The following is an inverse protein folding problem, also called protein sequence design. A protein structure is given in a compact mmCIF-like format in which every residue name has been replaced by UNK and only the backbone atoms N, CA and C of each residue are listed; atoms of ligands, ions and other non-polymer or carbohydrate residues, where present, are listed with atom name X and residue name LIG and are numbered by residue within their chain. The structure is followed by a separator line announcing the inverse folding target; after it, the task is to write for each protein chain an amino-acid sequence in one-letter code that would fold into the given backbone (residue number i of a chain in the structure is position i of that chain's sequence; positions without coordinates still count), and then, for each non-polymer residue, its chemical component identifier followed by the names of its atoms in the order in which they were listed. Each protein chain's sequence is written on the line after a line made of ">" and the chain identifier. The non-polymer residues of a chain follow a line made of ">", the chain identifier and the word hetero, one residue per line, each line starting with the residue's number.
data_IF_077024202927
#
_entry.id   IF_077024202927
#
_cell.length_a   1.000
_cell.length_b   1.000
_cell.length_c   1.000
_cell.angle_alpha   90.00
_cell.angle_beta   90.00
_cell.angle_gamma   90.00
#
_symmetry.space_group_name_H-M   'P 1'
#
loop_
_entity.id
_entity.type
_entity.pdbx_description
1 polymer ?
#
# COMPACT_ATOMS: atom_id res chain seq x y z
N UNK A 1 -14.07 19.40 -16.60
CA UNK A 1 -13.25 18.90 -17.47
C UNK A 1 -11.83 18.32 -16.38
N UNK A 2 -11.65 19.31 -15.36
CA UNK A 2 -10.54 19.11 -14.33
C UNK A 2 -10.99 17.97 -13.62
N UNK A 3 -11.61 17.56 -13.42
CA UNK A 3 -12.73 16.64 -12.34
C UNK A 3 -12.41 15.30 -13.04
N UNK A 4 -12.26 15.34 -14.05
CA UNK A 4 -11.76 13.75 -14.92
C UNK A 4 -10.32 13.53 -14.93
N UNK A 5 -9.67 14.75 -14.74
CA UNK A 5 -8.24 14.25 -14.98
C UNK A 5 -7.55 14.36 -13.89
N UNK A 6 -8.01 14.52 -12.53
CA UNK A 6 -7.80 14.59 -11.06
C UNK A 6 -8.57 12.96 -11.07
N UNK A 7 -9.28 12.15 -11.87
CA UNK A 7 -9.38 10.93 -11.36
C UNK A 7 -8.40 9.69 -10.94
N UNK A 8 -8.46 8.64 -9.82
CA UNK A 8 -7.42 8.06 -9.68
C UNK A 8 -7.59 7.03 -10.81
N UNK A 9 -5.92 6.66 -10.82
CA UNK A 9 -5.80 5.69 -11.98
C UNK A 9 -4.61 4.81 -11.28
N UNK A 10 -5.09 3.20 -11.21
CA UNK A 10 -3.83 2.39 -10.79
C UNK A 10 -2.63 2.12 -11.55
N UNK A 11 -1.43 2.43 -10.78
CA UNK A 11 -0.06 1.99 -11.50
C UNK A 11 0.22 0.51 -11.10
N UNK A 12 0.54 -0.41 -11.90
CA UNK A 12 1.12 -1.37 -12.01
C UNK A 12 2.55 -1.73 -12.64
N UNK A 13 3.42 -2.38 -11.67
CA UNK A 13 5.22 -2.90 -12.33
C UNK A 13 4.63 -3.96 -13.82
N UNK A 14 5.56 -3.92 -14.15
CA UNK A 14 6.06 -4.90 -15.66
C UNK A 14 5.63 -6.00 -14.79
N UNK A 15 5.98 -6.52 -13.71
CA UNK A 15 5.48 -7.87 -12.56
C UNK A 15 3.75 -8.03 -12.37
N UNK A 16 3.18 -6.58 -13.01
CA UNK A 16 1.38 -6.83 -12.88
C UNK A 16 1.27 -6.45 -11.30
N UNK A 17 1.93 -5.79 -10.45
CA UNK A 17 1.50 -5.66 -9.48
C UNK A 17 1.19 -4.37 -9.07
N UNK A 18 0.44 -4.36 -8.06
CA UNK A 18 -0.27 -2.73 -8.02
C UNK A 18 1.68 -2.03 -6.90
N UNK A 19 1.94 -0.71 -7.71
CA UNK A 19 2.69 -0.08 -7.15
C UNK A 19 2.12 1.53 -6.75
N UNK A 20 1.23 1.85 -7.02
CA UNK A 20 1.30 3.29 -6.94
C UNK A 20 -0.33 3.60 -7.13
N UNK A 21 -1.32 4.53 -6.77
CA UNK A 21 -2.32 5.06 -7.14
C UNK A 21 -1.71 6.54 -7.59
N UNK A 22 -2.26 7.11 -8.80
CA UNK A 22 -1.81 8.70 -9.63
C UNK A 22 -3.28 9.27 -10.07
N UNK A 23 -2.71 10.51 -9.94
CA UNK A 23 -4.12 11.35 -11.17
C UNK A 23 -3.88 11.17 -12.21
N UNK A 24 -5.08 11.05 -13.26
CA UNK A 24 -5.02 10.86 -14.95
C UNK A 24 -4.09 11.60 -15.78
N UNK A 25 -4.56 12.90 -15.26
CA UNK A 25 -3.38 13.87 -16.06
C UNK A 25 -1.66 13.47 -16.06
N UNK A 26 -1.35 12.87 -14.45
CA UNK A 26 -0.27 11.97 -14.34
C UNK A 26 -0.22 10.55 -15.30
N UNK A 27 -1.13 9.69 -15.23
CA UNK A 27 -1.61 8.75 -15.72
C UNK A 27 -1.20 8.91 -17.66
N UNK A 28 -1.58 9.86 -17.99
CA UNK A 28 -1.71 10.27 -19.79
C UNK A 28 -0.04 10.90 -20.23
N UNK A 29 0.40 11.58 -18.79
CA UNK A 29 1.47 11.87 -19.57
C UNK A 29 2.41 10.59 -19.11
N UNK A 30 2.77 9.79 -18.52
CA UNK A 30 3.41 8.22 -18.70
C UNK A 30 3.10 7.77 -20.17
N UNK A 31 1.91 7.47 -20.01
CA UNK A 31 1.64 6.94 -22.10
C UNK A 31 1.95 7.78 -22.80
N UNK A 32 1.63 9.24 -22.93
CA UNK A 32 2.34 10.01 -24.39
C UNK A 32 3.98 9.48 -24.19
N UNK A 33 4.66 9.55 -23.05
CA UNK A 33 5.87 8.92 -22.96
C UNK A 33 6.45 7.72 -23.59
N UNK A 34 5.76 6.60 -23.59
CA UNK A 34 5.90 5.16 -23.85
C UNK A 34 6.27 5.01 -22.57
N UNK A 35 6.31 4.79 -21.48
CA UNK A 35 6.66 5.13 -20.26
C UNK A 35 5.65 3.70 -19.30
N UNK A 36 4.26 3.79 -20.30
CA UNK A 36 3.31 2.85 -19.37
C UNK A 36 2.31 2.41 -21.07
N UNK A 37 1.82 1.51 -20.69
CA UNK A 37 0.76 0.74 -21.38
C UNK A 37 -1.05 1.11 -20.59
N UNK A 38 -1.45 0.85 -21.59
CA UNK A 38 -3.31 0.90 -20.57
C UNK A 38 -3.62 -0.42 -20.27
N UNK A 39 -3.94 -1.02 -19.60
CA UNK A 39 -4.91 -2.45 -19.24
C UNK A 39 -6.23 -2.14 -19.21
N UNK A 40 -7.09 -2.81 -19.73
CA UNK A 40 -8.35 -2.68 -19.91
C UNK A 40 -8.41 -4.19 -20.23
N UNK A 41 -9.98 -4.28 -19.55
CA UNK A 41 -10.80 -6.13 -19.71
C UNK A 41 -11.87 -5.50 -20.30
N UNK A 42 -11.48 -7.20 -21.53
CA UNK A 42 -12.26 -6.80 -22.55
C UNK A 42 -13.08 -8.27 -23.16
N UNK A 43 -13.89 -9.17 -23.14
CA UNK A 43 -14.68 -10.14 -23.09
C UNK A 43 -13.82 -11.52 -21.87
N UNK A 44 -13.77 -10.82 -20.67
CA UNK A 44 -12.88 -11.87 -20.00
C UNK A 44 -11.79 -12.36 -20.06
N UNK A 45 -11.29 -11.17 -20.79
CA UNK A 45 -9.55 -10.98 -20.46
C UNK A 45 -9.13 -9.98 -20.25
N UNK A 46 -7.63 -9.39 -20.42
CA UNK A 46 -6.93 -8.41 -20.38
C UNK A 46 -5.93 -8.01 -21.22
N UNK A 47 -6.67 -6.81 -22.18
CA UNK A 47 -5.86 -6.49 -22.82
C UNK A 47 -4.79 -5.20 -22.73
N UNK A 48 -3.75 -5.58 -23.13
CA UNK A 48 -2.44 -4.30 -22.77
C UNK A 48 -2.75 -3.48 -24.27
N UNK A 49 -2.88 -2.19 -24.53
CA UNK A 49 -2.98 -0.89 -25.26
C UNK A 49 -1.69 -0.03 -24.90
N UNK A 50 -1.45 0.61 -26.14
CA UNK A 50 -0.20 1.12 -26.32
C UNK A 50 -0.91 2.40 -26.57
N UNK A 51 -0.59 3.86 -26.14
CA UNK A 51 -1.12 4.98 -26.07
C UNK A 51 -1.66 5.12 -27.46
N UNK A 52 -1.35 4.91 -28.60
CA UNK A 52 -2.18 4.81 -29.62
C UNK A 52 -3.55 4.08 -29.98
N UNK A 53 -3.11 3.06 -29.95
CA UNK A 53 -4.40 1.84 -29.64
C UNK A 53 -5.32 2.17 -28.92
N UNK A 54 -4.55 2.82 -27.73
CA UNK A 54 -5.78 3.55 -26.92
C UNK A 54 -7.00 3.95 -27.36
N UNK A 55 -6.22 5.62 -27.80
CA UNK A 55 -7.07 6.59 -28.41
C UNK A 55 -7.80 5.72 -29.60
N UNK A 56 -7.23 4.86 -30.20
CA UNK A 56 -8.02 3.99 -31.58
C UNK A 56 -9.62 3.62 -30.87
N UNK A 57 -8.47 2.87 -30.21
CA UNK A 57 -10.43 2.02 -29.27
C UNK A 57 -11.00 2.78 -28.80
N UNK A 58 -10.77 4.04 -28.04
CA UNK A 58 -11.43 4.82 -27.24
C UNK A 58 -12.68 5.49 -28.00
N UNK A 59 -12.21 5.89 -29.95
CA UNK A 59 -12.94 6.00 -30.56
C UNK A 59 -14.17 5.08 -31.19
N UNK A 60 -13.68 3.98 -31.02
CA UNK A 60 -14.97 3.02 -31.30
C UNK A 60 -15.85 2.21 -29.93
N UNK A 61 -14.89 2.64 -29.04
CA UNK A 61 -15.47 2.13 -27.72
C UNK A 61 -15.76 3.30 -26.69
N UNK A 62 -16.87 4.15 -27.61
CA UNK A 62 -16.56 5.21 -26.62
C UNK A 62 -17.50 5.02 -24.70
N UNK A 63 -16.53 5.91 -23.66
CA UNK A 63 -16.81 5.50 -22.31
C UNK A 63 -18.65 5.96 -22.14
N UNK A 64 -18.99 5.13 -21.14
CA UNK A 64 -20.74 5.49 -20.89
C UNK A 64 -21.12 6.29 -19.56
N UNK A 65 -19.38 6.04 -18.72
CA UNK A 65 -19.64 7.46 -17.75
C UNK A 65 -19.01 8.62 -18.16
N UNK A 66 -19.72 9.68 -18.24
CA UNK A 66 -19.07 11.45 -17.96
C UNK A 66 -17.61 11.32 -17.48
N UNK A 67 -17.64 10.61 -16.53
CA UNK A 67 -16.42 10.79 -15.08
C UNK A 67 -15.13 9.78 -16.26
N UNK A 68 -15.37 9.43 -16.62
CA UNK A 68 -14.09 8.25 -17.95
C UNK A 68 -14.26 8.85 -19.09
N UNK A 69 -14.66 10.24 -19.68
CA UNK A 69 -14.54 10.98 -20.63
C UNK A 69 -13.81 11.91 -20.41
N UNK A 70 -12.60 11.76 -21.37
CA UNK A 70 -11.61 13.21 -21.29
C UNK A 70 -12.00 13.40 -23.03
N UNK A 71 -12.24 14.72 -22.83
CA UNK A 71 -12.08 15.55 -24.33
C UNK A 71 -11.27 16.27 -24.56
N UNK A 72 -11.00 15.85 -25.90
CA UNK A 72 -9.53 16.42 -26.60
C UNK A 72 -10.28 17.82 -27.86
N UNK A 73 -9.57 18.41 -28.10
CA UNK A 73 -9.99 18.94 -29.32
C UNK A 73 -10.21 18.18 -30.72
N UNK A 74 -9.85 17.25 -31.03
CA UNK A 74 -10.21 16.13 -31.98
C UNK A 74 -10.53 15.03 -32.00
N UNK A 75 -11.23 14.29 -30.61
CA UNK A 75 -11.51 13.16 -30.29
C UNK A 75 -11.73 13.10 -28.95
N UNK A 76 -12.59 11.83 -28.70
CA UNK A 76 -12.70 11.22 -27.20
C UNK A 76 -11.80 10.74 -26.57
N UNK A 77 -10.83 10.47 -25.28
CA UNK A 77 -10.11 9.44 -25.25
C UNK A 77 -11.40 8.79 -23.80
N UNK A 78 -11.17 7.45 -23.40
CA UNK A 78 -11.07 6.84 -22.47
C UNK A 78 -10.25 6.76 -21.13
N UNK A 79 -11.09 7.38 -20.10
CA UNK A 79 -9.99 7.30 -19.07
C UNK A 79 -9.05 5.98 -18.82
N UNK A 80 -7.91 6.22 -18.73
CA UNK A 80 -6.87 4.96 -18.38
C UNK A 80 -6.90 4.39 -17.31
N UNK A 81 -8.10 3.42 -16.52
CA UNK A 81 -8.06 3.48 -15.05
C UNK A 81 -7.27 2.21 -14.39
N UNK A 82 -6.28 1.86 -14.82
CA UNK A 82 -5.24 0.76 -14.81
C UNK A 82 -3.89 0.80 -15.67
N UNK A 83 -2.57 1.79 -15.34
CA UNK A 83 -1.66 1.56 -16.45
C UNK A 83 -0.52 0.53 -16.05
N UNK A 84 -0.10 -0.38 -16.81
CA UNK A 84 1.47 -0.92 -16.54
C UNK A 84 2.89 -0.07 -17.09
N UNK A 85 3.86 -0.10 -15.58
CA UNK A 85 4.73 0.20 -16.54
C UNK A 85 5.60 -0.40 -16.94
N UNK A 86 6.36 0.16 -18.24
CA UNK A 86 6.94 -0.86 -19.44
C UNK A 86 8.08 -1.13 -18.89
N UNK A 87 9.35 -0.41 -18.29
CA UNK A 87 10.51 -0.60 -17.90
C UNK A 87 10.83 -0.46 -16.50
N UNK A 88 9.84 -0.67 -15.44
CA UNK A 88 9.62 -0.50 -13.85
C UNK A 88 9.06 -1.61 -13.72
N UNK A 89 9.78 -2.96 -13.24
CA UNK A 89 10.17 -4.12 -12.85
C UNK A 89 9.81 -4.55 -10.81
N UNK A 90 10.04 -3.57 -10.02
CA UNK A 90 10.77 -3.09 -9.09
C UNK A 90 9.58 -2.95 -8.41
N UNK A 91 8.69 -4.04 -7.11
CA UNK A 91 8.20 -3.77 -6.38
C UNK A 91 8.85 -2.26 -5.60
N UNK A 92 8.27 -1.27 -5.30
CA UNK A 92 8.50 -0.25 -4.14
C UNK A 92 8.94 -0.67 -2.99
N UNK A 93 9.96 -1.54 -2.93
CA UNK A 93 10.09 -2.36 -1.46
C UNK A 93 10.57 -1.07 -0.47
N UNK A 94 9.37 -0.23 -0.36
CA UNK A 94 9.77 1.19 1.26
C UNK A 94 9.57 0.53 2.10
N UNK A 95 11.26 0.26 2.48
CA UNK A 95 11.81 -0.85 3.53
C UNK A 95 10.76 -0.22 4.56
N UNK A 96 9.83 -0.66 5.65
CA UNK A 96 8.79 -0.15 6.71
C UNK A 96 10.06 0.20 7.54
N UNK A 97 10.19 1.48 7.41
CA UNK A 97 10.65 2.11 8.34
C UNK A 97 10.40 1.72 9.84
N UNK A 98 11.26 1.45 11.14
CA UNK A 98 10.94 1.31 12.14
C UNK A 98 10.99 2.67 13.10
N UNK A 99 9.69 3.26 12.66
CA UNK A 99 9.27 4.75 13.27
C UNK A 99 8.19 4.33 14.23
N UNK A 100 8.21 5.04 15.09
CA UNK A 100 6.89 5.26 16.37
C UNK A 100 5.53 4.77 16.18
N UNK A 101 5.24 5.92 15.20
CA UNK A 101 3.98 5.66 14.48
C UNK A 101 4.05 4.21 13.49
N UNK A 102 4.69 4.00 13.35
CA UNK A 102 4.51 2.25 12.33
C UNK A 102 4.60 1.01 13.57
N UNK A 103 5.06 1.47 14.58
CA UNK A 103 5.22 0.54 15.93
C UNK A 103 3.94 0.31 16.56
N UNK A 104 3.39 1.35 16.85
CA UNK A 104 1.70 1.70 17.26
C UNK A 104 1.15 0.99 16.16
N UNK A 105 1.22 1.44 15.52
CA UNK A 105 0.29 0.78 14.29
C UNK A 105 0.39 -0.80 13.77
N UNK A 106 1.38 -1.31 14.40
CA UNK A 106 1.70 -2.57 13.78
C UNK A 106 0.65 -3.05 15.45
N UNK A 107 1.12 -2.49 16.37
CA UNK A 107 0.65 -3.33 17.67
C UNK A 107 -1.06 -2.91 18.31
N UNK A 108 -1.62 -1.95 17.08
CA UNK A 108 -3.00 -1.47 17.14
C UNK A 108 -3.57 -0.80 18.15
N UNK A 109 -2.00 0.01 19.34
CA UNK A 109 -2.09 1.22 19.99
C UNK A 109 -2.54 0.28 21.36
N UNK A 110 -2.03 -0.71 21.19
CA UNK A 110 -1.70 -1.68 22.37
C UNK A 110 -0.91 -2.15 23.10
N UNK A 111 -0.85 -1.43 24.68
CA UNK A 111 0.62 -2.25 25.31
C UNK A 111 0.83 -3.66 24.72
N UNK A 112 1.71 -4.01 25.05
CA UNK A 112 2.34 -5.55 24.63
C UNK A 112 2.69 -5.93 26.13
N UNK A 113 2.31 -5.55 27.22
CA UNK A 113 2.63 -6.29 28.41
C UNK A 113 1.39 -6.55 29.01
N UNK A 114 0.39 -5.27 29.04
CA UNK A 114 -0.86 -5.38 29.98
C UNK A 114 -2.13 -5.76 28.69
N UNK A 115 -2.14 -5.92 27.45
CA UNK A 115 -2.94 -5.59 26.29
C UNK A 115 -3.55 -5.14 26.30
N UNK A 116 -4.02 -3.71 27.08
CA UNK A 116 -4.73 -2.80 27.38
C UNK A 116 -4.66 -1.69 26.38
N UNK A 117 -5.30 -1.13 25.68
CA UNK A 117 -5.55 -0.51 24.22
C UNK A 117 -5.44 0.95 25.24
N UNK A 118 -4.19 2.04 24.48
CA UNK A 118 -4.14 3.79 25.26
C UNK A 118 -4.06 4.73 24.06
N UNK A 119 -4.41 6.04 24.47
CA UNK A 119 -3.98 7.01 23.23
C UNK A 119 -2.88 7.00 23.18
N UNK A 120 -2.26 7.44 21.93
CA UNK A 120 -1.03 7.61 21.80
C UNK A 120 0.07 8.37 22.37
N UNK A 121 -0.83 9.45 22.99
CA UNK A 121 -0.07 10.16 24.04
C UNK A 121 0.90 8.96 25.30
N UNK A 122 -0.53 8.33 25.52
CA UNK A 122 0.17 7.11 26.75
C UNK A 122 0.76 6.23 26.28
N UNK A 123 1.26 6.16 25.43
CA UNK A 123 2.12 4.77 24.42
C UNK A 123 3.08 5.49 24.54
N UNK A 124 4.57 4.14 24.50
CA UNK A 124 5.70 4.21 24.73
C UNK A 124 6.81 3.49 23.69
N UNK A 125 7.38 3.35 23.22
CA UNK A 125 8.12 2.26 22.68
C UNK A 125 9.21 1.93 23.96
N UNK A 126 9.16 0.59 23.74
CA UNK A 126 10.10 -0.31 24.34
C UNK A 126 11.05 -1.51 23.98
N UNK A 127 12.04 -1.36 24.35
CA UNK A 127 12.69 -2.21 24.25
C UNK A 127 12.73 -4.14 24.90
N UNK A 128 12.32 -4.89 24.25
CA UNK A 128 11.73 -5.80 25.08
C UNK A 128 12.89 -6.45 26.22
N UNK A 129 14.56 -6.51 24.90
CA UNK A 129 15.96 -6.84 25.32
C UNK A 129 16.43 -5.40 25.56
N UNK A 130 16.81 -4.92 26.95
CA UNK A 130 17.20 -3.65 27.18
C UNK A 130 18.29 -2.97 26.77
N UNK A 131 18.72 -2.10 26.38
CA UNK A 131 19.90 -1.11 25.67
C UNK A 131 21.13 -1.96 26.15
N UNK A 132 20.99 -1.72 27.96
CA UNK A 132 22.32 -1.65 28.14
C UNK A 132 22.94 -3.68 28.39
N UNK A 133 21.76 -4.24 27.96
CA UNK A 133 21.95 -5.78 27.78
C UNK A 133 21.82 -6.23 26.67
N UNK A 134 22.35 -5.19 25.46
CA UNK A 134 22.60 -5.55 23.87
C UNK A 134 21.53 -5.26 23.16
N UNK A 135 20.56 -5.23 22.93
CA UNK A 135 18.97 -5.05 22.71
C UNK A 135 19.28 -3.91 21.77
N UNK A 136 19.42 -4.66 20.59
CA UNK A 136 18.98 -3.81 19.22
C UNK A 136 17.73 -3.03 19.17
N UNK A 137 17.86 -1.83 18.27
CA UNK A 137 16.39 -1.33 18.10
C UNK A 137 16.19 -1.68 16.72
N UNK A 138 15.42 -3.07 17.14
CA UNK A 138 14.65 -3.90 15.43
C UNK A 138 13.48 -4.10 15.80
N UNK A 139 12.49 -4.27 14.65
CA UNK A 139 11.29 -4.55 14.82
C UNK A 139 11.05 -6.03 15.70
N UNK A 140 11.95 -6.80 16.00
CA UNK A 140 11.68 -8.35 16.52
C UNK A 140 12.19 -7.73 18.23
N UNK A 141 12.57 -6.49 18.45
CA UNK A 141 13.02 -6.48 19.88
C UNK A 141 12.20 -4.79 20.32
N UNK A 142 11.33 -3.76 19.62
CA UNK A 142 10.83 -2.81 20.02
C UNK A 142 9.45 -3.24 20.27
N UNK A 143 8.87 -3.02 20.93
CA UNK A 143 7.20 -3.21 21.11
C UNK A 143 6.69 -1.42 21.63
N UNK A 144 5.14 -1.45 21.46
CA UNK A 144 4.06 -0.30 22.13
C UNK A 144 4.20 -0.88 23.56
N UNK A 145 4.20 0.39 24.19
CA UNK A 145 4.22 -0.19 26.10
C UNK A 145 3.34 1.25 26.62
N UNK A 146 2.90 0.90 27.63
CA UNK A 146 2.12 2.00 28.06
C UNK A 146 2.80 2.85 29.42
N UNK A 147 2.68 3.91 29.47
CA UNK A 147 3.91 4.47 30.50
C UNK A 147 3.82 3.70 32.10
N UNK A 148 2.83 2.89 32.91
CA UNK A 148 2.95 2.54 33.40
C UNK A 148 3.86 1.35 33.52
N UNK A 149 3.21 0.21 32.53
CA UNK A 149 4.10 -1.08 32.27
C UNK A 149 6.04 -0.36 32.02
N UNK A 150 6.23 0.19 31.05
CA UNK A 150 7.33 0.54 30.43
C UNK A 150 8.41 1.30 31.83
N UNK A 151 7.58 1.71 33.03
CA UNK A 151 8.60 2.14 34.71
C UNK A 151 8.72 0.90 35.06
N UNK A 152 7.96 -0.11 34.98
CA UNK A 152 7.70 -1.58 36.20
C UNK A 152 8.39 -2.22 35.16
N UNK A 153 8.75 -2.27 33.92
CA UNK A 153 9.67 -3.06 33.32
C UNK A 153 11.53 -2.17 33.59
N UNK A 154 11.63 -1.09 33.26
CA UNK A 154 12.38 -0.51 33.71
C UNK A 154 13.47 -1.28 32.03
N UNK A 155 14.99 -1.53 33.03
CA UNK A 155 16.14 -2.15 32.33
C UNK A 155 15.62 -3.24 32.71
N UNK A 156 14.75 -4.17 33.11
CA UNK A 156 14.87 -5.54 33.45
C UNK A 156 14.17 -6.30 31.94
N UNK A 157 14.81 -7.99 31.92
CA UNK A 157 13.68 -8.45 30.89
C UNK A 157 12.48 -8.58 31.37
N UNK A 158 11.15 -8.86 30.55
CA UNK A 158 9.97 -9.00 30.92
C UNK A 158 9.81 -10.06 32.20
N UNK A 159 10.48 -11.11 31.70
CA UNK A 159 10.60 -12.07 33.09
C UNK A 159 10.83 -11.63 34.39
N UNK A 160 12.36 -11.16 34.15
CA UNK A 160 12.23 -10.33 35.49
C UNK A 160 11.28 -9.27 36.18
N UNK A 161 10.60 -8.94 35.27
CA UNK A 161 9.67 -8.05 35.75
C UNK A 161 8.30 -8.33 35.75
N UNK A 162 8.05 -9.44 35.81
CA UNK A 162 7.31 -10.46 36.14
C UNK A 162 5.71 -9.77 34.62
N UNK A 163 6.89 -9.51 33.89
CA UNK A 163 5.23 -9.25 32.69
C UNK A 163 6.14 -10.38 31.63
N UNK A 164 4.76 -10.71 30.46
CA UNK A 164 4.63 -11.45 29.40
C UNK A 164 4.29 -10.49 28.26
N UNK A 165 4.89 -10.84 27.14
CA UNK A 165 4.36 -10.16 25.75
C UNK A 165 3.19 -10.79 25.70
N UNK A 166 2.16 -9.57 25.38
CA UNK A 166 1.06 -10.38 24.69
C UNK A 166 0.99 -11.22 23.21
N UNK A 167 2.18 -10.50 22.21
CA UNK A 167 2.04 -11.26 20.81
C UNK A 167 3.95 -10.80 20.96
N UNK A 168 4.88 -11.61 19.91
CA UNK A 168 6.10 -11.72 19.62
C UNK A 168 6.05 -10.74 18.63
N UNK A 169 7.34 -9.69 18.86
CA UNK A 169 7.44 -8.48 18.00
C UNK A 169 8.15 -9.39 16.97
N UNK A 170 7.31 -9.44 15.68
CA UNK A 170 7.81 -9.00 14.50
C UNK A 170 7.98 -8.31 13.60
N UNK A 171 8.62 -8.24 12.51
CA UNK A 171 9.06 -7.58 11.38
C UNK A 171 7.41 -8.13 10.41
N UNK A 172 6.36 -6.23 10.35
CA UNK A 172 5.09 -6.92 9.59
C UNK A 172 5.65 -7.14 8.27
N UNK A 173 4.78 -8.06 7.50
CA UNK A 173 5.62 -8.10 6.16
C UNK A 173 4.59 -6.92 5.41
N UNK A 174 5.42 -6.18 4.66
CA UNK A 174 5.04 -5.20 4.03
C UNK A 174 3.81 -5.52 3.13
N UNK A 175 2.79 -4.96 3.55
CA UNK A 175 1.54 -4.54 2.36
C UNK A 175 1.76 -2.99 1.69
N UNK A 176 1.43 -3.39 0.15
CA UNK A 176 1.56 -2.80 -0.75
C UNK A 176 0.59 -1.47 -0.28
N UNK A 177 1.10 -0.05 0.34
CA UNK A 177 0.54 1.07 0.42
C UNK A 177 -0.98 1.38 -0.07
N UNK A 178 -0.74 0.87 -0.82
CA UNK A 178 -2.08 1.28 -1.73
C UNK A 178 -3.79 0.52 -1.30
N UNK A 179 -3.50 -0.56 -0.52
CA UNK A 179 -4.45 -1.76 -0.01
C UNK A 179 -5.34 -0.29 1.28
N UNK A 180 -4.49 0.42 2.04
CA UNK A 180 -4.67 1.68 3.31
C UNK A 180 -4.75 2.52 2.37
N UNK A 181 -4.80 2.89 1.25
CA UNK A 181 -5.30 4.83 0.74
C UNK A 181 -6.36 4.51 -0.24
N UNK A 182 -7.16 2.83 -0.74
CA UNK A 182 -8.26 2.74 -1.89
C UNK A 182 -9.15 2.96 -0.65
N UNK A 183 -10.20 3.51 -1.10
CA UNK A 183 -12.21 3.62 -0.54
C UNK A 183 -12.40 2.44 -1.36
N UNK A 184 -13.98 2.00 -0.82
CA UNK A 184 -14.04 0.88 -0.86
C UNK A 184 -14.75 1.00 -2.47
N UNK A 185 -14.93 1.83 -3.38
CA UNK A 185 -15.21 1.89 -4.17
C UNK A 185 -13.94 1.22 -5.50
N UNK A 186 -13.17 1.89 -5.20
CA UNK A 186 -11.93 1.78 -5.63
C UNK A 186 -11.37 0.14 -5.95
N UNK A 187 -11.70 -0.28 -4.52
CA UNK A 187 -11.27 -1.51 -4.24
C UNK A 187 -11.99 -2.23 -4.82
N UNK A 188 -13.27 -2.42 -5.21
CA UNK A 188 -13.77 -3.40 -6.08
C UNK A 188 -13.56 -3.12 -7.34
N UNK A 189 -13.50 -1.58 -7.80
CA UNK A 189 -13.01 -1.50 -9.21
C UNK A 189 -11.51 -2.35 -9.80
N UNK A 190 -10.94 -2.73 -8.77
CA UNK A 190 -9.29 -2.88 -8.56
C UNK A 190 -8.95 -4.41 -7.95
N UNK A 191 -10.09 -4.29 -7.72
CA UNK A 191 -10.39 -6.26 -7.53
C UNK A 191 -9.20 -7.53 -7.62
N UNK A 192 -9.41 -7.24 -8.95
CA UNK A 192 -8.66 -8.16 -10.05
C UNK A 192 -7.26 -8.31 -10.00
N UNK A 193 -6.65 -6.82 -9.89
CA UNK A 193 -5.37 -6.49 -9.68
C UNK A 193 -4.66 -6.43 -8.17
N UNK A 194 -5.58 -6.17 -7.14
CA UNK A 194 -5.13 -6.23 -6.09
C UNK A 194 -5.23 -7.70 -5.56
N UNK A 195 -5.83 -8.87 -5.72
CA UNK A 195 -6.16 -9.83 -5.46
C UNK A 195 -4.84 -10.57 -6.04
N UNK A 196 -4.60 -10.27 -7.44
CA UNK A 196 -3.25 -10.81 -7.81
C UNK A 196 -2.26 -10.43 -7.43
N UNK A 197 -2.02 -9.55 -6.28
CA UNK A 197 -0.73 -9.18 -5.44
C UNK A 197 -0.91 -9.47 -4.00
N UNK A 198 -2.09 -10.81 -3.78
CA UNK A 198 -2.45 -11.27 -2.78
C UNK A 198 -2.29 -13.07 -3.50
N UNK A 199 -2.35 -13.27 -4.18
CA UNK A 199 -1.88 -14.66 -4.77
C UNK A 199 0.02 -14.92 -4.62
N UNK A 200 0.92 -13.37 -4.89
CA UNK A 200 2.12 -14.06 -4.73
C UNK A 200 2.69 -14.14 -2.81
N UNK A 201 1.90 -14.25 -2.05
CA UNK A 201 2.35 -14.80 -0.75
C UNK A 201 2.32 -15.97 -1.16
N UNK A 202 4.02 -16.45 -0.57
CA UNK A 202 3.92 -17.95 -0.54
C UNK A 202 2.90 -18.01 0.76
N UNK A 203 2.09 -19.09 0.74
CA UNK A 203 1.73 -19.60 1.77
C UNK A 203 2.65 -20.90 1.91
N UNK A 204 3.67 -20.30 3.01
CA UNK A 204 4.18 -21.88 3.47
C UNK A 204 3.06 -22.27 4.78
N UNK A 205 3.45 -24.05 4.52
CA UNK A 205 2.63 -24.74 5.32
C UNK A 205 2.56 -24.74 6.94
#
# INVERSE_FOLDING_TARGET
>A
MELVLDQPVLVLNRLWQAVNVICAKRAFALLARGHAAVIHHYQDDFRVFSFMDWMDFSRVNPPVEALDTVHTPRTIIRLPRVILLTFFDRLPTKELKLTRSNVFTRDKDTCQYCGRIFPREELNLDHVIPRDRGGRTTWENIVCSCIKCNSRKANRLPHEAHMRLVCKPVRPKWRPVISLVLNNRQRERWKDFLDLAYWNVELED
#
